data_IF_133301444131
#
_entry.id   IF_133301444131
#
_cell.length_a   1.000
_cell.length_b   1.000
_cell.length_c   1.000
_cell.angle_alpha   90.00
_cell.angle_beta   90.00
_cell.angle_gamma   90.00
#
_symmetry.space_group_name_H-M   'P 1'
#
loop_
_entity.id
_entity.type
_entity.pdbx_description
1 polymer ?
#
# COMPACT_ATOMS: atom_id res chain seq x y z
N UNK A 1 24.32 -10.93 -18.22
CA UNK A 1 23.76 -9.27 -18.70
C UNK A 1 23.22 -8.41 -17.40
N UNK A 2 23.99 -7.43 -16.56
CA UNK A 2 23.26 -7.14 -15.63
C UNK A 2 22.24 -6.28 -16.51
N UNK A 3 21.30 -6.14 -15.91
CA UNK A 3 19.82 -5.54 -16.60
C UNK A 3 20.43 -3.66 -15.70
N UNK A 4 20.90 -2.71 -16.82
CA UNK A 4 21.33 -1.65 -16.76
C UNK A 4 19.29 -1.22 -16.71
N UNK A 5 18.56 -0.69 -15.70
CA UNK A 5 17.80 0.17 -15.72
C UNK A 5 17.65 0.91 -15.92
N UNK A 6 17.33 2.29 -16.09
CA UNK A 6 17.20 3.58 -16.35
C UNK A 6 17.45 4.01 -14.63
N UNK A 7 18.77 4.52 -14.46
CA UNK A 7 18.74 5.78 -13.39
C UNK A 7 18.13 6.76 -13.90
N UNK A 8 16.42 6.45 -13.00
CA UNK A 8 15.89 7.91 -12.73
C UNK A 8 16.60 8.77 -12.24
N UNK A 9 17.16 9.75 -12.70
CA UNK A 9 17.88 11.30 -11.95
C UNK A 9 16.73 11.64 -11.85
N UNK A 10 15.93 12.10 -10.62
CA UNK A 10 15.15 13.20 -10.02
C UNK A 10 15.70 14.31 -10.72
N UNK A 11 15.18 14.45 -11.67
CA UNK A 11 15.48 15.98 -12.60
C UNK A 11 14.20 16.37 -11.98
N UNK A 12 14.06 17.41 -10.89
CA UNK A 12 12.96 18.62 -10.49
C UNK A 12 12.91 19.09 -11.53
N UNK A 13 11.57 19.01 -12.59
CA UNK A 13 11.68 19.89 -13.83
C UNK A 13 11.03 21.04 -13.06
N UNK A 14 11.67 22.21 -13.03
CA UNK A 14 11.68 23.71 -12.84
C UNK A 14 10.35 24.01 -13.92
N UNK A 15 8.80 23.51 -13.55
CA UNK A 15 8.16 24.30 -14.13
C UNK A 15 6.29 23.87 -13.72
N UNK A 16 6.17 23.93 -12.14
CA UNK A 16 4.92 23.92 -11.94
C UNK A 16 5.30 24.66 -10.58
N UNK A 17 5.22 25.74 -10.71
CA UNK A 17 4.24 27.03 -9.42
C UNK A 17 4.06 26.27 -8.68
N UNK A 18 3.96 25.85 -7.41
CA UNK A 18 2.76 25.90 -6.54
C UNK A 18 3.44 26.85 -5.50
N UNK A 19 2.33 27.82 -4.95
CA UNK A 19 3.02 28.81 -4.30
C UNK A 19 3.44 28.24 -3.00
N UNK A 20 4.54 28.47 -2.70
CA UNK A 20 5.30 28.25 -0.94
C UNK A 20 4.97 29.70 -0.16
N UNK A 21 4.22 29.91 0.32
CA UNK A 21 3.52 30.90 0.51
C UNK A 21 2.09 30.01 1.45
N UNK A 22 2.23 29.98 2.61
CA UNK A 22 1.43 30.14 4.17
C UNK A 22 1.67 28.99 5.32
N UNK A 23 2.45 29.48 5.82
CA UNK A 23 2.04 28.80 7.61
C UNK A 23 0.65 28.89 7.69
N UNK A 24 -0.22 27.70 7.42
CA UNK A 24 -1.23 27.70 7.47
C UNK A 24 -1.36 27.36 9.14
N UNK A 25 -0.89 28.21 10.25
CA UNK A 25 -1.48 28.30 11.55
C UNK A 25 -2.78 28.45 11.51
N UNK A 26 -3.79 27.25 11.58
CA UNK A 26 -5.29 27.08 11.37
C UNK A 26 -5.10 26.08 11.56
N UNK A 27 -6.18 26.28 12.85
CA UNK A 27 -7.32 25.01 13.59
C UNK A 27 -6.31 23.74 14.34
N UNK A 28 -5.06 24.20 15.04
CA UNK A 28 -5.21 23.44 16.24
C UNK A 28 -5.80 23.23 17.46
N UNK A 29 -6.81 24.66 17.73
CA UNK A 29 -7.43 25.11 18.77
C UNK A 29 -9.05 24.47 18.53
N UNK A 30 -9.27 23.72 17.67
CA UNK A 30 -10.72 22.90 17.14
C UNK A 30 -10.55 21.06 17.77
N UNK A 31 -9.32 20.79 18.02
CA UNK A 31 -8.62 19.72 18.37
C UNK A 31 -8.97 19.73 20.05
N UNK A 32 -8.91 20.87 20.79
CA UNK A 32 -8.96 20.88 22.00
C UNK A 32 -9.99 20.85 22.63
N UNK A 33 -11.77 21.14 22.06
CA UNK A 33 -12.95 21.51 21.91
C UNK A 33 -13.49 20.04 22.37
N UNK A 34 -12.78 18.64 22.03
CA UNK A 34 -14.02 17.25 22.14
C UNK A 34 -12.47 16.80 22.22
N UNK A 35 -11.88 16.63 23.87
CA UNK A 35 -11.14 15.55 24.24
C UNK A 35 -11.68 14.41 23.80
N UNK A 36 -10.75 13.77 23.17
CA UNK A 36 -11.36 12.11 22.69
C UNK A 36 -10.75 11.40 24.07
N UNK A 37 -12.23 11.14 25.02
CA UNK A 37 -12.45 9.81 25.60
C UNK A 37 -11.19 8.69 25.46
N UNK A 38 -9.61 8.67 26.06
CA UNK A 38 -9.12 7.02 25.69
C UNK A 38 -9.65 5.77 26.11
N UNK A 39 -11.02 6.30 27.20
CA UNK A 39 -11.38 4.71 27.08
C UNK A 39 -12.53 4.43 26.56
N UNK A 40 -12.64 5.26 25.60
CA UNK A 40 -13.73 5.19 24.48
C UNK A 40 -13.34 4.41 22.89
N UNK A 41 -11.95 4.65 23.25
CA UNK A 41 -11.56 4.52 21.83
C UNK A 41 -10.57 2.30 21.96
N UNK A 42 -10.82 2.04 20.84
CA UNK A 42 -10.46 0.52 20.99
C UNK A 42 -8.79 0.50 20.75
N UNK A 43 -7.95 1.87 19.89
CA UNK A 43 -7.01 1.49 19.45
C UNK A 43 -6.09 2.47 20.66
N UNK A 44 -4.96 1.50 21.60
CA UNK A 44 -4.29 2.93 21.79
C UNK A 44 -2.92 3.24 21.01
N UNK A 45 -2.91 4.48 21.17
CA UNK A 45 -2.12 5.67 20.37
C UNK A 45 -0.56 5.42 20.55
N UNK A 46 -0.47 5.01 21.70
CA UNK A 46 0.46 5.10 22.04
C UNK A 46 1.69 3.98 21.77
N UNK A 47 0.93 3.02 21.06
CA UNK A 47 1.34 1.55 20.27
C UNK A 47 1.93 1.67 19.00
N UNK A 48 1.32 2.92 18.51
CA UNK A 48 1.79 3.38 17.20
C UNK A 48 3.06 4.32 17.15
N UNK A 49 3.47 3.69 16.17
CA UNK A 49 5.23 4.32 15.69
C UNK A 49 4.69 5.37 14.90
N UNK A 50 6.36 6.18 15.05
CA UNK A 50 6.69 7.22 14.09
C UNK A 50 7.53 6.32 13.01
N UNK A 51 7.31 6.85 11.92
CA UNK A 51 8.53 6.70 11.02
C UNK A 51 9.22 7.66 10.03
N UNK A 52 10.35 8.41 9.62
CA UNK A 52 10.16 8.83 8.12
C UNK A 52 11.00 8.33 7.16
N UNK A 53 11.16 8.90 6.00
CA UNK A 53 11.82 8.44 4.84
C UNK A 53 12.77 9.13 4.55
N UNK A 54 14.14 8.70 4.09
CA UNK A 54 15.03 9.48 3.87
C UNK A 54 15.97 9.14 3.25
N UNK A 55 16.48 9.56 1.83
CA UNK A 55 17.75 9.12 1.22
C UNK A 55 19.16 9.11 2.04
N UNK A 56 20.33 7.74 2.07
CA UNK A 56 21.44 7.32 2.60
C UNK A 56 22.25 7.40 1.76
N UNK A 57 23.29 7.25 1.82
CA UNK A 57 23.91 7.23 1.27
C UNK A 57 25.22 6.19 1.49
N UNK A 58 24.86 5.58 2.30
CA UNK A 58 25.19 3.84 2.67
C UNK A 58 24.43 2.81 2.32
N UNK A 59 23.63 3.44 1.49
CA UNK A 59 22.44 2.63 0.51
C UNK A 59 22.41 3.01 -0.62
N UNK A 60 23.50 3.80 -1.17
CA UNK A 60 23.68 4.44 -2.66
C UNK A 60 22.59 5.19 -3.18
N UNK A 61 21.99 6.09 -2.07
CA UNK A 61 21.25 7.17 -2.39
C UNK A 61 19.26 6.73 -2.32
N UNK A 62 19.18 5.26 -1.96
CA UNK A 62 18.18 4.83 -1.74
C UNK A 62 17.60 5.29 -0.53
N UNK A 63 15.80 5.52 -0.94
CA UNK A 63 15.32 6.10 0.19
C UNK A 63 15.34 4.64 1.29
N UNK A 64 14.88 4.96 2.43
CA UNK A 64 15.50 4.46 3.56
C UNK A 64 14.15 4.64 4.70
N UNK A 65 13.41 3.87 5.26
CA UNK A 65 12.58 4.09 6.42
C UNK A 65 13.58 4.32 7.51
N UNK A 66 12.90 5.17 8.21
CA UNK A 66 13.74 5.24 9.10
C UNK A 66 12.78 5.62 10.72
N UNK A 67 13.21 3.90 10.93
CA UNK A 67 11.69 3.58 12.33
C UNK A 67 12.03 4.69 13.70
N UNK A 68 11.30 4.79 14.41
CA UNK A 68 11.53 5.50 15.63
C UNK A 68 12.59 5.44 16.67
N UNK A 69 12.56 3.99 16.83
CA UNK A 69 13.85 2.81 17.87
C UNK A 69 14.75 2.88 16.82
N UNK A 70 15.42 3.57 15.66
CA UNK A 70 16.60 3.57 15.14
C UNK A 70 17.03 2.41 13.97
N UNK A 71 16.15 1.58 13.85
CA UNK A 71 16.02 0.85 12.85
C UNK A 71 16.19 1.80 11.41
N UNK A 72 16.78 1.32 10.29
CA UNK A 72 17.14 1.71 8.99
C UNK A 72 16.46 0.50 8.13
N UNK A 73 15.75 0.64 7.33
CA UNK A 73 15.44 -0.02 6.11
C UNK A 73 15.50 0.64 4.83
N UNK A 74 16.33 -0.03 3.98
CA UNK A 74 16.15 0.78 2.60
C UNK A 74 14.92 0.02 1.70
N UNK A 75 14.32 0.90 1.32
CA UNK A 75 12.72 0.39 -0.05
C UNK A 75 13.01 -0.97 -0.47
N UNK A 76 14.74 -1.02 -0.57
CA UNK A 76 14.52 -2.49 -1.68
C UNK A 76 14.32 -3.66 -0.51
N UNK A 77 14.88 -3.51 0.81
CA UNK A 77 14.51 -4.50 1.61
C UNK A 77 13.39 -5.03 2.11
N UNK A 78 12.24 -3.85 1.41
CA UNK A 78 11.17 -3.98 2.07
C UNK A 78 10.35 -4.52 0.70
N UNK A 79 8.64 -5.43 1.74
CA UNK A 79 7.49 -5.42 0.48
C UNK A 79 6.69 -4.38 0.54
N UNK A 80 6.61 -3.76 -0.45
CA UNK A 80 5.31 -2.60 -0.48
C UNK A 80 3.81 -3.02 -0.66
N UNK A 81 2.62 -2.67 -0.39
CA UNK A 81 1.26 -3.21 -0.83
C UNK A 81 0.69 -2.08 -1.46
N UNK A 82 -0.12 -1.91 -2.31
CA UNK A 82 -0.98 -0.87 -2.49
C UNK A 82 -2.68 -1.20 -2.13
N UNK A 83 -3.30 -1.08 -1.12
CA UNK A 83 -4.18 -0.89 -1.33
C UNK A 83 -5.54 -0.41 -1.36
N UNK A 84 -6.50 -0.48 -1.93
CA UNK A 84 -7.90 0.76 -2.29
C UNK A 84 -8.81 0.07 -1.45
N UNK A 85 -9.66 0.09 -0.74
CA UNK A 85 -11.11 0.53 -0.43
C UNK A 85 -12.02 2.11 -1.02
N UNK A 86 -12.63 1.40 -1.97
CA UNK A 86 -13.73 2.17 -3.30
C UNK A 86 -14.68 2.79 -2.41
N UNK A 87 -15.12 3.65 -2.47
CA UNK A 87 -16.33 4.84 -2.01
C UNK A 87 -17.26 4.97 -3.23
N UNK A 88 -18.68 4.69 -3.49
CA UNK A 88 -19.34 5.27 -4.32
C UNK A 88 -19.39 6.66 -4.03
N UNK A 89 -19.05 7.80 -5.00
CA UNK A 89 -19.53 9.23 -4.50
C UNK A 89 -20.65 9.23 -3.67
N UNK A 90 -21.06 10.48 -4.02
CA UNK A 90 -22.39 11.50 -3.82
C UNK A 90 -23.85 10.87 -4.87
N UNK A 91 -23.48 10.24 -4.87
CA UNK A 91 -24.87 10.04 -5.83
C UNK A 91 -26.22 9.44 -4.99
N UNK A 92 -25.99 9.07 -3.81
CA UNK A 92 -26.92 8.23 -2.89
C UNK A 92 -27.44 9.94 -2.29
N UNK A 93 -28.92 9.89 -2.07
CA UNK A 93 -29.34 11.03 -1.38
C UNK A 93 -29.60 10.47 0.01
N UNK A 94 -28.68 9.30 0.86
CA UNK A 94 -29.48 8.91 1.86
C UNK A 94 -27.77 9.69 2.93
N UNK A 95 -28.46 9.77 4.14
CA UNK A 95 -27.33 10.51 5.13
C UNK A 95 -26.60 9.48 5.17
N UNK A 96 -26.24 8.15 4.90
CA UNK A 96 -25.32 7.60 5.29
C UNK A 96 -24.27 7.33 4.33
N UNK A 97 -24.50 7.74 2.94
CA UNK A 97 -23.18 8.16 1.68
C UNK A 97 -22.68 8.86 1.72
N UNK A 98 -22.89 9.95 2.92
CA UNK A 98 -21.94 11.41 3.02
C UNK A 98 -21.08 11.18 3.58
N UNK A 99 -20.39 9.98 4.04
CA UNK A 99 -19.35 9.89 4.96
C UNK A 99 -18.32 9.29 4.48
N UNK A 100 -18.17 8.29 3.64
CA UNK A 100 -17.75 7.23 3.10
C UNK A 100 -16.67 8.14 1.88
N UNK A 101 -15.51 7.66 2.16
CA UNK A 101 -14.47 7.96 1.78
C UNK A 101 -13.45 6.59 0.67
N UNK A 102 -13.37 7.41 -0.83
CA UNK A 102 -12.44 6.28 -1.26
C UNK A 102 -10.76 6.57 -0.56
N UNK A 103 -10.27 5.31 -0.05
CA UNK A 103 -9.34 5.30 0.52
C UNK A 103 -8.25 4.66 -0.22
N UNK A 104 -7.16 5.18 -0.06
CA UNK A 104 -6.24 4.13 -1.07
C UNK A 104 -4.67 4.72 -0.10
N UNK A 105 -4.53 3.31 0.32
CA UNK A 105 -2.89 3.76 1.13
C UNK A 105 -1.98 2.91 0.25
N UNK A 106 -0.75 3.26 1.02
CA UNK A 106 0.40 2.09 0.42
C UNK A 106 1.05 1.86 1.96
N UNK A 107 1.12 0.57 1.71
CA UNK A 107 1.96 -0.34 3.21
C UNK A 107 3.19 -0.55 2.90
N UNK A 108 3.81 -1.12 3.98
CA UNK A 108 4.84 -1.56 4.13
C UNK A 108 5.09 -3.51 4.92
N UNK A 109 5.76 -3.83 4.70
CA UNK A 109 6.42 -4.79 5.93
C UNK A 109 7.57 -5.09 5.70
N UNK A 110 8.63 -5.21 6.71
CA UNK A 110 10.14 -5.41 7.01
C UNK A 110 10.16 -7.11 6.84
N UNK A 111 11.46 -7.31 7.07
CA UNK A 111 12.57 -8.80 7.36
C UNK A 111 11.79 -8.79 8.92
N UNK A 112 11.64 -7.72 9.31
CA UNK A 112 11.35 -8.46 10.86
C UNK A 112 9.81 -8.15 11.45
N UNK A 113 8.91 -8.22 10.26
CA UNK A 113 7.76 -7.93 10.55
C UNK A 113 6.77 -6.71 11.26
N UNK A 114 7.43 -5.70 11.12
CA UNK A 114 7.33 -4.39 11.17
C UNK A 114 6.33 -3.70 10.00
N UNK A 115 5.43 -3.48 10.50
CA UNK A 115 4.39 -3.16 8.83
C UNK A 115 3.99 -1.40 9.72
N UNK A 116 3.45 -0.91 8.45
CA UNK A 116 3.21 0.27 8.87
C UNK A 116 2.51 0.64 7.15
N UNK A 117 1.86 2.39 7.29
CA UNK A 117 1.10 2.94 6.26
C UNK A 117 2.07 4.11 5.43
N UNK A 118 2.87 4.05 4.71
CA UNK A 118 4.01 5.10 4.07
C UNK A 118 3.31 6.42 3.36
N UNK A 119 2.19 5.72 2.24
CA UNK A 119 1.44 6.86 1.92
C UNK A 119 -0.30 6.76 1.73
N UNK A 120 -0.87 7.56 1.94
CA UNK A 120 -2.56 7.81 1.99
C UNK A 120 -2.87 8.79 1.75
N UNK A 121 -4.10 8.22 0.73
CA UNK A 121 -5.19 9.40 0.29
C UNK A 121 -6.57 8.76 0.32
N UNK A 122 -7.33 9.52 1.24
CA UNK A 122 -8.62 9.30 1.62
C UNK A 122 -9.43 11.26 1.05
N UNK A 123 -10.62 11.09 0.30
CA UNK A 123 -11.25 11.64 -0.01
C UNK A 123 -12.85 11.01 -0.95
N UNK A 124 -13.63 12.19 -0.73
CA UNK A 124 -15.09 11.88 -1.35
C UNK A 124 -15.18 12.37 -2.52
N UNK A 125 -14.31 11.18 -3.63
CA UNK A 125 -14.63 12.19 -5.31
C UNK A 125 -15.06 10.37 -5.45
N UNK A 126 -14.99 10.54 -7.00
CA UNK A 126 -15.51 9.66 -7.96
C UNK A 126 -13.98 8.56 -8.29
N UNK A 127 -14.77 7.19 -8.21
CA UNK A 127 -13.82 6.45 -8.40
C UNK A 127 -12.51 6.76 -9.22
N UNK A 128 -12.97 7.01 -10.19
CA UNK A 128 -12.00 7.05 -11.37
C UNK A 128 -10.44 8.12 -10.60
N UNK A 129 -11.20 9.28 -9.98
CA UNK A 129 -9.95 10.07 -9.20
C UNK A 129 -9.03 9.02 -8.02
N UNK A 130 -9.60 8.21 -7.35
CA UNK A 130 -9.10 7.60 -6.58
C UNK A 130 -8.17 6.69 -7.36
N UNK A 131 -8.45 5.79 -8.89
CA UNK A 131 -7.87 5.19 -9.38
C UNK A 131 -6.55 5.86 -9.58
N UNK A 132 -6.54 6.85 -10.62
CA UNK A 132 -5.42 7.70 -10.88
C UNK A 132 -4.31 7.97 -9.80
N UNK A 133 -4.88 8.18 -8.24
CA UNK A 133 -4.03 8.12 -7.38
C UNK A 133 -3.12 6.72 -6.83
N UNK A 134 -4.43 5.81 -6.96
CA UNK A 134 -3.52 4.50 -6.69
C UNK A 134 -2.55 3.79 -7.80
N UNK A 135 -2.65 4.53 -9.28
CA UNK A 135 -2.11 4.26 -10.29
C UNK A 135 -0.84 5.21 -9.73
N UNK A 136 -0.74 6.56 -9.67
CA UNK A 136 0.26 7.41 -8.95
C UNK A 136 1.38 6.28 -7.76
N UNK A 137 0.71 5.94 -6.76
CA UNK A 137 1.64 5.56 -5.65
C UNK A 137 2.00 4.23 -6.60
N UNK A 138 1.20 3.27 -7.49
CA UNK A 138 2.21 1.84 -7.97
C UNK A 138 3.43 2.84 -8.63
N UNK A 139 3.04 3.95 -9.48
CA UNK A 139 4.12 4.38 -10.36
C UNK A 139 5.38 4.75 -9.32
N UNK A 140 4.92 5.58 -8.23
CA UNK A 140 5.72 6.54 -7.57
C UNK A 140 6.87 5.33 -6.91
N UNK A 141 5.97 4.42 -6.55
CA UNK A 141 6.90 2.70 -5.78
C UNK A 141 7.39 1.70 -6.64
N UNK A 142 7.29 2.23 -7.98
CA UNK A 142 7.62 0.77 -9.29
C UNK A 142 8.62 0.43 -8.64
N UNK A 143 9.34 -1.00 -9.16
CA UNK A 143 10.07 -1.77 -8.08
C UNK A 143 10.14 -2.35 -6.89
N UNK A 144 9.01 -1.59 -6.28
CA UNK A 144 8.88 -1.98 -4.47
C UNK A 144 7.42 -2.72 -4.53
N UNK A 145 6.60 -2.27 -5.06
CA UNK A 145 4.94 -3.22 -4.92
C UNK A 145 5.40 -4.50 -4.98
N UNK A 146 4.94 -5.20 -4.06
CA UNK A 146 5.19 -7.18 -4.12
C UNK A 146 3.54 -7.14 -4.25
N UNK A 147 2.73 -6.45 -4.39
CA UNK A 147 1.18 -7.03 -4.71
C UNK A 147 0.39 -5.33 -4.31
N UNK A 148 -0.97 -5.41 -4.86
CA UNK A 148 -1.99 -4.91 -4.43
C UNK A 148 -3.38 -5.36 -4.27
N UNK A 149 -4.23 -4.57 -4.09
CA UNK A 149 -5.54 -5.36 -3.49
C UNK A 149 -6.77 -4.05 -3.87
N UNK A 150 -7.88 -4.68 -4.27
CA UNK A 150 -9.08 -3.26 -4.58
C UNK A 150 -9.80 -4.31 -3.70
N UNK A 151 -11.03 -3.90 -2.93
CA UNK A 151 -11.91 -4.55 -1.59
C UNK A 151 -13.01 -5.05 -3.61
N UNK A 152 -13.51 -6.05 -3.07
CA UNK A 152 -14.68 -6.72 -4.23
C UNK A 152 -15.74 -6.56 -3.55
N UNK A 153 -16.45 -5.53 -3.87
CA UNK A 153 -17.82 -5.16 -3.86
C UNK A 153 -19.04 -5.26 -4.79
N UNK A 154 -19.67 -5.32 -5.13
CA UNK A 154 -21.00 -5.50 -6.52
C UNK A 154 -20.40 -4.65 -7.14
N UNK A 155 -20.24 -3.29 -7.03
CA UNK A 155 -19.94 -1.89 -8.48
C UNK A 155 -18.55 -2.43 -8.65
N UNK A 156 -17.60 -3.05 -7.87
CA UNK A 156 -16.14 -2.73 -8.18
C UNK A 156 -15.09 -3.75 -8.76
N UNK A 157 -16.32 -4.97 -9.83
CA UNK A 157 -15.98 -5.88 -10.23
C UNK A 157 -15.56 -5.33 -11.99
N UNK A 158 -16.33 -4.26 -12.57
CA UNK A 158 -16.11 -3.46 -13.83
C UNK A 158 -14.66 -2.71 -13.12
N UNK A 159 -14.95 -1.92 -12.23
CA UNK A 159 -13.34 -0.83 -11.62
C UNK A 159 -12.43 -1.82 -11.52
N UNK A 160 -12.31 -3.32 -11.35
CA UNK A 160 -11.19 -4.31 -11.38
C UNK A 160 -10.54 -4.52 -12.41
N UNK A 161 -11.37 -4.53 -13.67
CA UNK A 161 -11.29 -5.06 -15.36
C UNK A 161 -10.47 -3.50 -15.62
N UNK A 162 -11.16 -2.33 -15.26
CA UNK A 162 -10.86 -0.89 -15.66
C UNK A 162 -9.32 -0.82 -15.13
N UNK A 163 -8.94 -0.86 -13.90
CA UNK A 163 -7.89 -0.82 -13.10
C UNK A 163 -6.90 -1.91 -13.40
N UNK A 164 -6.77 -3.00 -13.66
CA UNK A 164 -5.93 -3.90 -14.91
C UNK A 164 -5.82 -3.44 -15.88
N UNK A 165 -6.86 -3.29 -16.72
CA UNK A 165 -6.24 -2.42 -17.88
C UNK A 165 -5.56 -1.44 -17.67
N UNK A 166 -5.82 -0.38 -17.39
CA UNK A 166 -4.82 0.64 -16.56
C UNK A 166 -3.48 0.17 -16.15
N UNK A 167 -3.45 -0.43 -15.22
CA UNK A 167 -1.95 -1.13 -14.87
C UNK A 167 -1.20 -1.71 -16.21
N UNK A 168 -1.97 -2.38 -16.92
CA UNK A 168 -1.01 -3.32 -18.40
C UNK A 168 -0.79 -1.81 -19.46
N UNK A 169 -1.57 -0.85 -19.27
CA UNK A 169 -1.45 0.01 -20.55
C UNK A 169 -0.15 1.22 -19.96
N UNK A 170 -0.21 1.45 -18.59
CA UNK A 170 1.09 2.16 -17.80
C UNK A 170 2.13 1.29 -17.97
N UNK A 171 2.71 -0.12 -17.73
CA UNK A 171 3.43 -0.87 -17.56
C UNK A 171 3.67 -1.00 -16.99
N UNK A 172 2.65 -1.15 -15.21
CA UNK A 172 3.36 -1.01 -14.27
C UNK A 172 3.11 -2.31 -13.50
N UNK A 173 3.93 -3.10 -12.64
CA UNK A 173 4.13 -4.49 -11.77
C UNK A 173 3.51 -3.69 -10.77
N UNK A 174 2.15 -4.33 -10.73
CA UNK A 174 1.30 -3.95 -9.88
C UNK A 174 0.13 -5.33 -9.58
N UNK A 175 0.10 -6.56 -9.29
CA UNK A 175 -0.19 -8.02 -9.00
C UNK A 175 -1.27 -7.55 -8.44
N UNK A 176 -2.66 -7.41 -8.94
CA UNK A 176 -3.74 -7.24 -8.56
C UNK A 176 -4.15 -8.65 -7.71
N UNK A 177 -3.97 -8.85 -6.08
CA UNK A 177 -4.71 -9.75 -5.79
C UNK A 177 -6.21 -9.84 -5.26
N UNK A 178 -6.77 -10.84 -4.99
CA UNK A 178 -8.53 -10.90 -4.55
C UNK A 178 -8.35 -11.33 -3.11
N UNK A 179 -8.96 -10.82 -2.53
CA UNK A 179 -9.29 -10.78 -1.22
C UNK A 179 -10.33 -11.23 -1.18
N UNK A 180 -10.65 -12.42 -0.28
CA UNK A 180 -12.36 -12.82 -0.20
C UNK A 180 -12.14 -12.46 1.59
N UNK A 181 -13.41 -11.88 1.73
CA UNK A 181 -13.66 -11.65 3.08
C UNK A 181 -14.52 -12.66 3.53
N UNK A 182 -14.20 -13.25 4.58
CA UNK A 182 -15.51 -13.99 5.58
C UNK A 182 -16.75 -13.83 5.39
N UNK A 183 -17.92 -14.02 4.83
CA UNK A 183 -19.63 -13.63 4.93
C UNK A 183 -19.97 -13.69 6.15
N UNK A 184 -19.30 -14.37 6.96
CA UNK A 184 -19.85 -14.26 8.73
C UNK A 184 -18.80 -12.97 9.16
N UNK A 185 -17.68 -12.70 8.98
CA UNK A 185 -17.29 -11.20 9.56
C UNK A 185 -18.06 -10.36 9.39
N UNK A 186 -18.53 -9.78 10.42
CA UNK A 186 -18.89 -8.52 10.99
C UNK A 186 -18.77 -7.17 9.26
N UNK A 187 -19.38 -6.45 9.64
CA UNK A 187 -18.89 -4.92 9.21
C UNK A 187 -17.34 -4.21 8.91
N UNK A 188 -17.21 -3.22 8.36
CA UNK A 188 -15.53 -2.77 8.37
C UNK A 188 -15.26 -2.84 10.18
N UNK A 189 -15.51 -2.55 10.98
CA UNK A 189 -15.27 -2.70 12.26
C UNK A 189 -14.29 -3.74 12.95
N UNK A 190 -15.68 -4.71 12.09
CA UNK A 190 -15.02 -6.64 12.51
C UNK A 190 -13.74 -6.92 12.05
N UNK A 191 -13.55 -6.70 11.00
CA UNK A 191 -12.48 -7.04 9.89
C UNK A 191 -11.29 -5.87 10.57
N UNK A 192 -11.27 -4.96 10.74
CA UNK A 192 -10.86 -3.63 11.21
C UNK A 192 -9.87 -4.44 12.42
N UNK A 193 -10.93 -4.66 13.36
CA UNK A 193 -10.41 -5.48 14.56
C UNK A 193 -9.30 -6.95 14.18
N UNK A 194 -10.40 -7.48 13.86
CA UNK A 194 -10.01 -8.64 13.42
C UNK A 194 -8.58 -8.93 12.48
N UNK A 195 -8.13 -7.68 11.95
CA UNK A 195 -6.78 -8.51 10.84
C UNK A 195 -5.69 -7.12 11.17
N UNK A 196 -5.89 -5.92 11.85
CA UNK A 196 -5.21 -5.40 12.40
C UNK A 196 -4.74 -5.15 13.83
N UNK A 197 -5.75 -5.16 14.70
CA UNK A 197 -5.52 -5.47 15.97
C UNK A 197 -4.01 -5.39 16.83
N UNK A 198 -3.94 -6.85 16.22
CA UNK A 198 -2.21 -7.63 16.72
C UNK A 198 -1.08 -7.21 16.42
N UNK A 199 -1.17 -5.94 15.18
CA UNK A 199 -0.01 -5.08 14.30
C UNK A 199 -0.08 -3.97 15.70
N UNK A 200 -0.82 -3.22 16.19
CA UNK A 200 -1.15 -2.83 16.72
C UNK A 200 -0.79 -2.70 18.28
N UNK A 201 -1.51 -3.54 18.67
CA UNK A 201 -1.69 -3.97 20.13
C UNK A 201 -0.14 -4.47 20.58
N UNK A 202 0.68 -4.98 19.42
CA UNK A 202 1.98 -5.50 19.63
C UNK A 202 3.38 -4.64 19.61
N UNK A 203 2.62 -2.96 19.10
CA UNK A 203 3.59 -2.11 18.91
C UNK A 203 4.67 -2.24 18.09
N UNK A 204 4.29 -2.87 16.53
CA UNK A 204 4.42 -3.00 15.11
C UNK A 204 4.45 -2.73 14.46
N UNK A 205 3.22 -1.79 14.56
CA UNK A 205 2.50 -0.77 13.93
C UNK A 205 3.07 0.26 13.36
N UNK A 206 3.28 1.24 12.01
CA UNK A 206 4.22 2.63 12.13
C UNK A 206 2.82 3.15 11.25
N UNK A 207 3.46 4.64 11.44
CA UNK A 207 2.91 5.75 10.41
C UNK A 207 3.75 6.18 10.04
N UNK A 208 3.52 6.71 8.65
CA UNK A 208 4.66 7.83 8.31
C UNK A 208 4.06 9.42 8.92
N UNK A 209 4.93 10.28 9.59
CA UNK A 209 4.64 11.28 9.97
C UNK A 209 3.73 12.20 8.81
N UNK A 210 3.93 12.04 7.74
CA UNK A 210 3.21 12.50 6.75
C UNK A 210 1.71 12.28 6.00
N UNK A 211 1.79 10.88 7.16
CA UNK A 211 -0.08 10.71 6.80
C UNK A 211 -1.24 11.24 8.19
N UNK A 212 -1.33 12.33 8.42
CA UNK A 212 -2.25 12.94 9.75
C UNK A 212 -3.39 12.08 9.64
N UNK A 213 -4.08 11.62 8.86
CA UNK A 213 -5.24 11.38 8.56
C UNK A 213 -5.60 9.51 9.22
N UNK A 214 -5.12 9.18 8.57
CA UNK A 214 -4.87 7.27 9.09
C UNK A 214 -4.71 7.54 10.74
N UNK A 215 -3.67 8.41 10.81
CA UNK A 215 -3.60 8.39 13.02
C UNK A 215 -4.51 9.24 13.67
N UNK A 216 -5.31 9.44 12.71
CA UNK A 216 -6.54 10.34 13.33
C UNK A 216 -7.61 9.37 13.11
N UNK A 217 -7.97 8.43 12.42
CA UNK A 217 -8.60 7.49 12.12
C UNK A 217 -8.31 6.39 13.09
N UNK A 218 -6.96 5.85 13.71
CA UNK A 218 -6.76 5.17 14.98
C UNK A 218 -7.27 5.74 16.13
N UNK A 219 -6.29 7.09 16.09
CA UNK A 219 -7.49 7.93 17.71
C UNK A 219 -9.06 7.53 17.58
N UNK A 220 -9.84 7.67 16.69
CA UNK A 220 -10.93 7.49 16.87
C UNK A 220 -11.61 6.38 16.33
N UNK A 221 -10.72 5.11 16.55
CA UNK A 221 -11.41 3.63 16.13
C UNK A 221 -12.38 3.63 17.15
N UNK A 222 -13.44 2.80 17.28
CA UNK A 222 -14.56 2.68 18.40
C UNK A 222 -15.40 4.04 18.70
N UNK A 223 -14.87 4.66 18.35
CA UNK A 223 -16.02 6.23 18.20
C UNK A 223 -17.17 5.99 17.43
N UNK A 224 -18.16 6.26 17.70
CA UNK A 224 -19.22 6.48 16.98
C UNK A 224 -19.55 7.14 15.70
N UNK A 225 -19.75 7.08 14.57
CA UNK A 225 -19.61 7.48 13.13
C UNK A 225 -18.11 8.15 12.86
N UNK A 226 -17.14 8.07 13.44
CA UNK A 226 -16.17 8.22 13.32
C UNK A 226 -15.10 7.86 11.71
N UNK A 227 -14.44 7.95 10.96
CA UNK A 227 -14.24 7.77 9.42
C UNK A 227 -13.04 6.34 10.02
N UNK A 228 -13.12 5.35 9.40
CA UNK A 228 -12.61 4.17 8.85
C UNK A 228 -12.20 3.63 7.86
N UNK A 229 -12.14 4.17 6.87
CA UNK A 229 -12.21 3.81 5.69
C UNK A 229 -10.20 3.59 5.07
N UNK A 230 -9.34 4.27 5.69
CA UNK A 230 -8.11 3.80 5.42
C UNK A 230 -7.43 2.55 6.28
N UNK A 231 -8.26 2.75 7.66
CA UNK A 231 -8.10 1.68 8.20
C UNK A 231 -8.41 0.27 7.82
N UNK A 232 -9.49 0.68 7.08
CA UNK A 232 -10.16 -0.95 6.30
C UNK A 232 -9.57 -1.13 5.02
N UNK A 233 -8.90 0.14 3.96
CA UNK A 233 -8.26 0.03 3.25
C UNK A 233 -6.79 -0.77 4.03
N UNK A 234 -6.15 -0.67 4.89
CA UNK A 234 -5.17 -1.06 5.87
C UNK A 234 -5.21 -2.58 6.10
N UNK A 235 -6.27 -2.98 6.71
CA UNK A 235 -6.56 -4.48 7.19
C UNK A 235 -6.75 -4.86 6.13
N UNK A 236 -7.63 -4.51 5.00
CA UNK A 236 -7.73 -5.92 3.32
C UNK A 236 -5.77 -5.76 3.12
N UNK A 237 -5.10 -4.80 2.99
CA UNK A 237 -3.76 -5.14 2.76
C UNK A 237 -3.22 -6.16 3.90
N UNK A 238 -3.19 -6.19 4.67
CA UNK A 238 -3.03 -7.27 5.50
C UNK A 238 -3.21 -8.92 5.71
N UNK A 239 -4.35 -8.90 4.15
CA UNK A 239 -4.33 -10.40 3.80
C UNK A 239 -3.38 -10.90 2.83
N UNK A 240 -2.58 -9.93 2.08
CA UNK A 240 -1.23 -9.83 1.15
C UNK A 240 -0.11 -9.49 1.58
N UNK A 241 -0.22 -9.20 2.85
CA UNK A 241 1.25 -9.18 3.41
C UNK A 241 2.02 -10.47 3.30
N UNK A 242 3.01 -10.26 2.72
CA UNK A 242 4.09 -11.41 3.05
C UNK A 242 5.72 -11.07 3.29
N UNK A 243 6.05 -11.22 4.07
CA UNK A 243 7.86 -11.21 4.19
C UNK A 243 8.46 -10.93 3.50
N UNK A 244 9.14 -9.92 3.10
CA UNK A 244 10.57 -9.81 2.51
C UNK A 244 11.32 -11.20 1.92
N UNK A 245 11.62 -11.41 1.11
CA UNK A 245 12.21 -13.20 0.99
C UNK A 245 14.27 -12.68 1.65
N UNK A 246 14.47 -13.23 2.33
CA UNK A 246 16.06 -13.30 2.56
C UNK A 246 17.02 -13.24 1.86
N UNK A 247 18.02 -13.08 1.39
CA UNK A 247 19.11 -13.03 0.32
C UNK A 247 19.28 -14.63 -0.03
N UNK A 248 19.24 -15.58 1.26
CA UNK A 248 19.41 -17.22 1.44
C UNK A 248 18.21 -17.20 0.35
N UNK A 249 16.83 -16.56 0.97
CA UNK A 249 15.68 -17.64 0.15
C UNK A 249 15.50 -17.26 -1.58
N UNK A 250 15.76 -16.38 -1.53
CA UNK A 250 16.44 -15.52 -3.29
C UNK A 250 17.25 -16.30 -3.59
N UNK A 251 17.90 -16.41 -2.99
CA UNK A 251 19.04 -17.07 -3.97
C UNK A 251 18.92 -18.52 -4.06
N UNK A 252 18.64 -19.34 -2.98
CA UNK A 252 17.88 -20.51 -3.19
C UNK A 252 17.16 -20.38 -4.19
N UNK A 253 15.31 -19.77 -4.54
CA UNK A 253 14.65 -20.06 -5.79
C UNK A 253 15.69 -19.25 -7.03
N UNK A 254 16.18 -18.50 -6.73
CA UNK A 254 17.22 -18.21 -8.34
C UNK A 254 17.52 -19.82 -8.28
N UNK A 255 18.49 -20.02 -8.04
CA UNK A 255 19.25 -21.33 -8.17
C UNK A 255 18.12 -22.71 -8.79
N UNK A 256 17.39 -22.61 -8.09
CA UNK A 256 15.36 -23.55 -8.70
C UNK A 256 15.48 -23.47 -9.43
N UNK A 257 15.18 -21.96 -9.69
CA UNK A 257 14.83 -21.78 -10.99
C UNK A 257 15.88 -21.85 -12.93
N UNK A 258 17.01 -21.62 -12.20
CA UNK A 258 18.00 -21.21 -13.15
C UNK A 258 18.04 -23.13 -13.50
N UNK A 259 18.34 -23.98 -12.98
CA UNK A 259 17.98 -25.52 -12.51
C UNK A 259 16.65 -26.21 -13.49
N UNK A 260 15.74 -25.57 -13.18
CA UNK A 260 14.24 -25.99 -14.24
C UNK A 260 14.57 -25.34 -15.02
N UNK A 261 14.98 -23.83 -15.40
CA UNK A 261 15.41 -22.85 -17.05
C UNK A 261 16.38 -24.24 -17.75
N UNK A 262 17.31 -24.59 -17.43
CA UNK A 262 18.36 -25.83 -17.69
C UNK A 262 17.90 -27.17 -18.04
N UNK A 263 16.68 -27.33 -17.28
CA UNK A 263 16.10 -28.74 -17.28
C UNK A 263 15.05 -28.74 -18.52
N UNK A 264 14.00 -27.70 -18.82
CA UNK A 264 13.72 -27.15 -19.76
C UNK A 264 14.15 -27.02 -21.64
N UNK A 265 15.96 -26.42 -21.17
CA UNK A 265 16.33 -27.04 -21.98
C UNK A 265 17.07 -28.02 -22.73
N UNK A 266 16.75 -29.43 -21.86
CA UNK A 266 16.86 -30.41 -22.44
C UNK A 266 16.22 -31.56 -22.77
N UNK A 267 14.76 -30.86 -22.87
CA UNK A 267 13.83 -31.49 -23.67
C UNK A 267 14.06 -31.56 -25.04
N UNK A 268 14.83 -32.74 -25.22
CA UNK A 268 15.26 -31.87 -27.11
C UNK A 268 14.16 -33.07 -27.71
N UNK A 269 12.99 -32.13 -28.07
CA UNK A 269 12.10 -32.87 -29.23
C UNK A 269 12.38 -31.72 -30.37
N UNK A 270 12.97 -32.60 -31.71
CA UNK A 270 12.72 -32.11 -32.63
C UNK A 270 13.34 -30.73 -33.43
N UNK A 271 14.73 -31.06 -33.58
CA UNK A 271 15.10 -30.56 -35.51
C UNK A 271 14.43 -31.12 -36.28
N UNK A 272 13.27 -30.12 -37.06
CA UNK A 272 13.35 -30.72 -37.54
C UNK A 272 14.14 -30.33 -39.29
N UNK A 273 14.76 -31.41 -39.58
CA UNK A 273 15.31 -31.51 -40.77
C UNK A 273 14.44 -31.08 -41.61
N UNK A 274 14.39 -30.60 -42.69
CA UNK A 274 13.22 -30.11 -43.64
C UNK A 274 13.58 -30.83 -44.96
N UNK A 275 12.58 -31.73 -44.92
CA UNK A 275 12.25 -33.00 -45.98
C UNK A 275 12.87 -32.21 -47.28
N UNK A 276 13.71 -32.52 -47.94
CA UNK A 276 14.24 -32.68 -49.28
C UNK A 276 13.32 -33.67 -49.44
N UNK A 277 12.35 -33.00 -51.01
CA UNK A 277 11.31 -33.08 -52.11
C UNK A 277 12.15 -34.03 -53.24
N UNK A 278 12.06 -35.09 -53.19
CA UNK A 278 12.57 -36.00 -54.47
C UNK A 278 10.89 -35.91 -55.16
#
# INVERSE_FOLDING_TARGET
VPYSGPVYNLQVSDDHTYSVGGLLVGNSSQMLNSPIDPEVTEFDESKVKEFYVEARSEYADTPCLILSDTEVYPLTSLNLYVAWDPALGKTSKTRVSKKSENAVVVTFVTPDWHVGVLDEFAEICTPYKAMDVFLTYCKRYAGYVAGAVMDETLFQEVLKDLLRDRIRELALHAPLRKVKIPKMMGGKDARIRAWLSHYIEKGSFYVNRACPKIRRQIRQFGVEGAKRDLLDATALATKIWRRPETEVERASRERVYRLVAASRGLTGYGQFSPGGLR
#
